data_IF_387368033890
#
_entry.id   IF_387368033890
#
_cell.length_a   1.000
_cell.length_b   1.000
_cell.length_c   1.000
_cell.angle_alpha   90.00
_cell.angle_beta   90.00
_cell.angle_gamma   90.00
#
_symmetry.space_group_name_H-M   'P 1'
#
loop_
_entity.id
_entity.type
_entity.pdbx_description
1 polymer ?
#
# COMPACT_ATOMS: atom_id res chain seq x y z
N UNK A 1 7.61 -2.68 14.10
CA UNK A 1 6.83 -2.65 12.81
C UNK A 1 6.56 -3.50 12.00
N UNK A 2 7.47 -3.74 11.87
CA UNK A 2 7.51 -5.41 10.39
C UNK A 2 7.01 -6.27 11.36
N UNK A 3 6.39 -6.86 12.48
CA UNK A 3 5.15 -7.77 12.51
C UNK A 3 4.12 -7.40 12.28
N UNK A 4 3.41 -5.94 12.48
CA UNK A 4 2.25 -5.85 11.80
C UNK A 4 2.25 -5.99 10.60
N UNK A 5 3.43 -5.81 9.82
CA UNK A 5 3.58 -5.03 8.26
C UNK A 5 3.20 -7.03 7.74
N UNK A 6 4.09 -8.13 8.60
CA UNK A 6 3.53 -9.36 8.06
C UNK A 6 1.90 -9.91 7.90
N UNK A 7 1.57 -9.16 9.41
CA UNK A 7 0.25 -9.79 9.46
C UNK A 7 -0.74 -9.72 8.36
N UNK A 8 -0.61 -7.72 8.50
CA UNK A 8 -1.43 -7.70 7.59
C UNK A 8 -1.28 -7.94 6.32
N UNK A 9 0.07 -8.66 5.71
CA UNK A 9 0.33 -9.36 4.24
C UNK A 9 -0.24 -10.63 4.30
N UNK A 10 -0.23 -11.18 5.46
CA UNK A 10 -0.76 -12.64 5.59
C UNK A 10 -2.66 -12.61 5.54
N UNK A 11 -3.42 -11.35 5.89
CA UNK A 11 -4.81 -10.63 5.25
C UNK A 11 -4.85 -10.73 4.03
N UNK A 12 -3.97 -10.12 3.38
CA UNK A 12 -4.04 -9.75 1.92
C UNK A 12 -3.87 -10.99 1.54
N UNK A 13 -2.56 -12.15 1.42
CA UNK A 13 -3.31 -13.03 0.69
C UNK A 13 -4.00 -14.02 0.75
N UNK A 14 -4.62 -13.92 2.01
CA UNK A 14 -5.84 -14.89 1.95
C UNK A 14 -7.13 -14.22 1.55
N UNK A 15 -7.12 -12.79 1.67
CA UNK A 15 -8.03 -12.61 0.98
C UNK A 15 -7.85 -12.39 -0.27
N UNK A 16 -6.86 -12.36 -1.12
CA UNK A 16 -6.68 -13.14 -2.68
C UNK A 16 -7.33 -14.44 -2.95
N UNK A 17 -6.74 -14.70 -2.33
CA UNK A 17 -6.95 -16.75 -1.84
C UNK A 17 -8.74 -16.82 -1.96
N UNK A 18 -9.28 -16.17 -1.53
CA UNK A 18 -10.27 -16.54 -1.44
C UNK A 18 -11.06 -15.75 -2.74
N UNK A 19 -10.54 -14.74 -2.72
CA UNK A 19 -10.72 -14.17 -4.57
C UNK A 19 -10.64 -15.04 -5.44
N UNK A 20 -9.36 -15.74 -5.37
CA UNK A 20 -9.55 -16.94 -7.17
C UNK A 20 -10.17 -18.03 -6.07
N UNK A 21 -10.39 -18.29 -5.18
CA UNK A 21 -11.73 -19.30 -5.02
C UNK A 21 -12.96 -19.32 -5.62
N UNK A 22 -13.54 -18.09 -5.40
CA UNK A 22 -14.76 -17.49 -5.69
C UNK A 22 -14.52 -17.47 -7.25
N UNK A 23 -13.82 -16.55 -8.16
CA UNK A 23 -13.95 -17.01 -9.29
C UNK A 23 -13.57 -18.74 -9.91
N UNK A 24 -12.98 -19.40 -9.34
CA UNK A 24 -12.99 -20.65 -9.06
C UNK A 24 -14.70 -21.31 -9.18
N UNK A 25 -14.93 -20.99 -8.10
CA UNK A 25 -16.45 -21.23 -7.72
C UNK A 25 -17.74 -20.93 -8.86
N UNK A 26 -17.46 -19.54 -9.49
CA UNK A 26 -17.94 -19.05 -10.81
C UNK A 26 -17.79 -20.21 -11.80
N UNK A 27 -16.68 -20.18 -12.36
CA UNK A 27 -16.65 -21.20 -13.55
C UNK A 27 -16.97 -22.93 -13.16
N UNK A 28 -17.22 -23.31 -11.43
CA UNK A 28 -17.48 -24.32 -11.68
C UNK A 28 -19.31 -24.51 -11.77
N UNK A 29 -19.79 -23.25 -11.30
CA UNK A 29 -21.24 -23.11 -11.13
C UNK A 29 -21.98 -23.24 -12.43
N UNK A 30 -21.21 -22.43 -13.49
CA UNK A 30 -21.07 -21.94 -15.13
C UNK A 30 -21.03 -23.55 -15.42
N UNK A 31 -20.02 -24.08 -15.63
CA UNK A 31 -19.52 -24.95 -16.69
C UNK A 31 -20.58 -26.64 -16.20
N UNK A 32 -20.65 -26.68 -14.87
CA UNK A 32 -20.78 -27.59 -14.07
C UNK A 32 -22.69 -27.76 -14.13
N UNK A 33 -23.04 -27.02 -13.27
CA UNK A 33 -23.98 -26.36 -12.91
C UNK A 33 -25.09 -25.99 -13.87
N UNK A 34 -24.43 -25.43 -14.63
CA UNK A 34 -25.37 -24.57 -15.70
C UNK A 34 -25.98 -23.38 -15.07
N UNK A 35 -26.20 -22.68 -14.15
CA UNK A 35 -25.76 -21.77 -13.84
C UNK A 35 -25.07 -20.69 -12.90
N UNK A 36 -25.77 -18.97 -13.36
CA UNK A 36 -24.72 -18.15 -13.26
C UNK A 36 -25.14 -17.38 -12.31
N UNK A 37 -24.22 -17.06 -11.17
CA UNK A 37 -24.26 -16.43 -10.52
C UNK A 37 -24.05 -14.79 -9.87
N UNK A 38 -24.69 -14.15 -9.63
CA UNK A 38 -24.53 -12.89 -9.97
C UNK A 38 -23.35 -11.99 -8.79
N UNK A 39 -22.90 -12.83 -7.63
CA UNK A 39 -22.38 -12.13 -6.47
C UNK A 39 -21.03 -12.12 -6.57
N UNK A 40 -20.15 -13.29 -7.68
CA UNK A 40 -18.39 -13.69 -7.72
C UNK A 40 -18.05 -12.81 -8.26
N UNK A 41 -18.57 -11.91 -8.98
CA UNK A 41 -17.78 -10.47 -10.07
C UNK A 41 -17.10 -9.67 -8.22
N UNK A 42 -18.41 -9.06 -7.69
CA UNK A 42 -17.87 -7.92 -6.81
C UNK A 42 -17.30 -8.47 -5.43
N UNK A 43 -17.61 -10.17 -5.20
CA UNK A 43 -17.14 -10.48 -4.37
C UNK A 43 -15.29 -10.81 -4.28
N UNK A 44 -15.20 -11.08 -5.92
CA UNK A 44 -13.85 -11.14 -6.31
C UNK A 44 -13.18 -9.59 -6.43
N UNK A 45 -13.54 -8.36 -6.57
CA UNK A 45 -12.90 -7.59 -6.93
C UNK A 45 -12.85 -7.05 -5.63
N UNK A 46 -14.03 -6.86 -4.51
CA UNK A 46 -13.50 -6.67 -3.18
C UNK A 46 -12.36 -7.39 -2.43
N UNK A 47 -12.45 -8.42 -2.60
CA UNK A 47 -11.19 -9.51 -2.29
C UNK A 47 -9.72 -9.27 -3.10
N UNK A 48 -10.06 -8.46 -4.02
CA UNK A 48 -9.04 -8.37 -5.36
C UNK A 48 -7.86 -6.51 -4.54
N UNK A 49 -9.27 -5.74 -4.44
CA UNK A 49 -8.92 -4.63 -3.65
C UNK A 49 -8.45 -4.88 -2.47
N UNK A 50 -8.60 -5.71 -1.87
CA UNK A 50 -8.59 -5.96 -0.33
C UNK A 50 -7.01 -6.21 -0.27
N UNK A 51 -6.50 -7.13 -1.13
CA UNK A 51 -5.32 -7.65 -1.21
C UNK A 51 -4.31 -7.08 -1.69
N UNK A 52 -4.86 -6.57 -2.87
CA UNK A 52 -3.28 -4.76 -2.87
C UNK A 52 -2.93 -4.00 -2.40
N UNK A 53 -4.56 -3.26 -1.42
CA UNK A 53 -4.11 -2.36 -0.35
C UNK A 53 -3.62 -2.54 0.60
N UNK A 54 -3.89 -4.08 1.26
CA UNK A 54 -3.58 -4.66 2.62
C UNK A 54 -2.05 -4.66 2.14
N UNK A 55 -1.77 -5.67 0.92
CA UNK A 55 -0.62 -5.84 0.80
C UNK A 55 0.72 -4.78 0.63
N UNK A 56 0.26 -3.79 0.14
CA UNK A 56 1.26 -2.48 -0.44
C UNK A 56 1.70 -1.83 0.79
N UNK A 57 1.63 -2.25 2.24
CA UNK A 57 2.60 -1.20 2.98
C UNK A 57 3.70 -2.41 3.06
N UNK A 58 3.67 -3.47 3.36
CA UNK A 58 4.82 -4.73 3.27
C UNK A 58 5.39 -4.78 2.01
N UNK A 59 5.14 -4.56 0.78
CA UNK A 59 5.93 -4.20 -0.41
C UNK A 59 6.67 -3.04 -0.17
N UNK A 60 6.13 -2.12 0.07
CA UNK A 60 6.77 -0.71 0.38
C UNK A 60 8.19 -1.09 1.42
N UNK A 61 7.83 -1.78 2.79
CA UNK A 61 8.90 -2.14 3.75
C UNK A 61 10.03 -3.27 2.95
N UNK A 62 9.48 -4.16 2.13
CA UNK A 62 10.20 -4.87 1.68
C UNK A 62 11.09 -4.48 0.27
N UNK A 63 11.08 -3.15 -0.29
CA UNK A 63 11.56 -2.41 -0.61
C UNK A 63 11.47 -2.46 -2.34
N UNK A 64 10.18 -3.27 -2.12
CA UNK A 64 10.02 -3.95 -3.59
C UNK A 64 9.21 -3.00 -4.95
N UNK A 65 8.99 -1.52 -4.25
CA UNK A 65 7.91 -1.03 -5.20
C UNK A 65 8.30 0.49 -4.98
N UNK A 66 9.13 1.22 -6.28
CA UNK A 66 8.78 2.54 -6.52
C UNK A 66 9.97 3.61 -5.23
N UNK A 67 10.47 3.16 -4.76
CA UNK A 67 11.51 4.12 -3.87
C UNK A 67 12.06 4.92 -5.06
N UNK A 68 12.28 5.55 -5.29
CA UNK A 68 13.17 6.43 -6.18
C UNK A 68 14.67 6.24 -5.93
N UNK A 69 15.05 5.05 -5.96
CA UNK A 69 16.07 4.65 -5.77
C UNK A 69 16.95 5.08 -6.97
N UNK A 70 16.53 4.53 -7.76
CA UNK A 70 17.51 4.63 -9.39
C UNK A 70 18.07 5.52 -9.37
N UNK A 71 17.11 7.10 -9.07
CA UNK A 71 18.15 8.20 -8.95
C UNK A 71 19.29 8.76 -7.96
N UNK A 72 18.67 8.48 -6.85
CA UNK A 72 20.08 7.99 -5.64
C UNK A 72 20.82 7.32 -5.85
N UNK A 73 20.73 5.97 -6.51
CA UNK A 73 21.81 5.14 -6.37
C UNK A 73 22.70 5.83 -7.24
N UNK A 74 22.49 6.58 -8.07
CA UNK A 74 23.53 7.02 -9.43
C UNK A 74 24.37 8.42 -8.64
N UNK A 75 24.21 8.61 -7.35
CA UNK A 75 24.79 9.94 -6.81
C UNK A 75 25.17 9.63 -4.96
N UNK A 76 26.17 9.94 -4.77
CA UNK A 76 27.18 9.52 -3.77
C UNK A 76 27.34 10.76 -2.46
N UNK A 77 26.93 10.39 -1.41
CA UNK A 77 27.46 11.04 -0.40
C UNK A 77 25.83 11.87 -0.03
N UNK A 78 26.19 13.05 0.36
CA UNK A 78 24.74 13.84 1.38
C UNK A 78 23.71 14.66 0.40
N UNK A 79 24.38 14.22 -0.68
CA UNK A 79 23.26 14.48 -2.48
C UNK A 79 22.22 13.39 -2.59
N UNK A 80 22.19 12.17 -1.85
CA UNK A 80 21.84 10.85 -2.23
C UNK A 80 20.62 10.92 -1.24
N UNK A 81 21.36 11.20 0.47
CA UNK A 81 20.58 11.32 1.64
C UNK A 81 19.12 12.35 1.94
N UNK A 82 19.74 13.67 0.81
CA UNK A 82 19.03 14.70 0.51
C UNK A 82 17.48 14.61 -0.47
N UNK A 83 17.84 13.54 -1.65
CA UNK A 83 16.77 13.14 -2.58
C UNK A 83 16.18 12.36 -2.19
N UNK A 84 16.62 11.49 -1.08
CA UNK A 84 15.41 10.22 -0.56
C UNK A 84 14.68 10.80 0.43
N UNK A 85 15.41 11.79 1.29
CA UNK A 85 14.44 12.57 1.84
C UNK A 85 13.23 13.34 1.55
N UNK A 86 13.26 14.24 -0.19
CA UNK A 86 12.27 14.77 -0.29
C UNK A 86 11.86 13.75 -1.27
N UNK A 87 11.99 12.77 -1.70
CA UNK A 87 11.41 11.28 -2.49
C UNK A 87 10.28 11.19 -1.00
N UNK A 88 10.63 11.01 -0.17
CA UNK A 88 9.96 10.50 1.02
C UNK A 88 8.94 11.28 1.73
N UNK A 89 9.26 12.47 1.62
CA UNK A 89 8.64 13.29 1.90
C UNK A 89 7.01 13.66 1.10
N UNK A 90 7.90 13.79 -0.58
CA UNK A 90 6.56 13.51 -1.41
C UNK A 90 5.71 12.44 -1.51
N UNK A 91 6.55 11.29 -1.15
CA UNK A 91 5.32 10.24 -1.18
C UNK A 91 4.56 10.02 0.17
N UNK A 92 5.04 10.32 0.73
CA UNK A 92 4.52 11.02 2.19
C UNK A 92 3.07 11.74 2.09
N UNK A 93 3.26 13.01 1.85
CA UNK A 93 2.50 14.05 1.32
C UNK A 93 1.25 13.37 0.24
N UNK A 94 1.76 12.50 -0.90
CA UNK A 94 0.61 11.94 -1.48
C UNK A 94 -0.34 10.54 -1.19
N UNK A 95 0.83 10.23 -0.24
CA UNK A 95 0.16 8.80 0.83
C UNK A 95 -1.38 9.36 2.04
N UNK A 96 -0.93 10.95 2.57
CA UNK A 96 -1.68 11.63 3.45
C UNK A 96 -3.13 12.29 2.17
N UNK A 97 -2.67 12.58 1.45
CA UNK A 97 -3.93 13.37 0.32
C UNK A 97 -4.98 11.74 0.10
N UNK A 98 -4.30 10.46 -0.26
CA UNK A 98 -4.67 9.37 -0.79
C UNK A 98 -5.89 9.05 0.77
N UNK A 99 -5.00 8.81 1.72
CA UNK A 99 -5.53 8.56 3.09
C UNK A 99 -6.69 9.54 3.52
N UNK A 100 -6.69 10.82 3.28
CA UNK A 100 -7.68 11.48 3.73
C UNK A 100 -9.03 11.74 2.65
N UNK A 101 -8.72 11.06 1.26
CA UNK A 101 -9.75 10.83 0.28
C UNK A 101 -10.47 9.69 0.94
N UNK A 102 -9.77 8.48 0.99
CA UNK A 102 -10.60 7.54 1.49
C UNK A 102 -11.41 7.39 2.71
N UNK A 103 -10.78 8.05 3.29
CA UNK A 103 -11.57 7.90 4.48
C UNK A 103 -12.58 9.33 4.42
N UNK A 104 -12.75 9.78 3.60
CA UNK A 104 -13.66 11.18 3.24
C UNK A 104 -14.69 9.86 2.32
N UNK A 105 -14.43 9.04 1.66
CA UNK A 105 -15.09 8.75 0.85
C UNK A 105 -15.75 7.36 1.38
N UNK A 106 -15.19 6.31 2.48
CA UNK A 106 -15.92 5.86 2.99
C UNK A 106 -17.10 6.36 4.18
N UNK A 107 -16.36 6.99 4.68
CA UNK A 107 -17.91 7.77 5.32
C UNK A 107 -19.21 8.73 4.83
N UNK A 108 -18.78 9.04 3.30
CA UNK A 108 -20.08 9.35 2.46
C UNK A 108 -20.42 7.97 2.08
N UNK A 109 -19.68 7.26 1.74
CA UNK A 109 -20.33 5.30 1.41
C UNK A 109 -20.71 4.79 2.44
N UNK A 110 -20.54 4.97 3.33
CA UNK A 110 -21.70 4.36 4.92
C UNK A 110 -22.61 5.57 5.38
N UNK A 111 -22.40 6.70 5.42
CA UNK A 111 -24.17 7.42 5.62
C UNK A 111 -25.00 7.58 4.16
N UNK A 112 -24.57 7.77 2.76
CA UNK A 112 -25.10 7.72 1.92
C UNK A 112 -25.76 6.04 1.53
N UNK A 113 -25.34 5.48 2.32
CA UNK A 113 -25.47 3.70 1.64
C UNK A 113 -25.18 3.51 0.25
N UNK A 114 -24.28 4.05 0.06
CA UNK A 114 -23.99 3.90 -1.51
C UNK A 114 -23.61 2.08 -1.87
N UNK A 115 -24.10 1.33 -2.70
CA UNK A 115 -24.24 0.01 -3.35
C UNK A 115 -23.59 0.12 -5.04
N UNK A 116 -23.25 -0.22 -5.03
CA UNK A 116 -22.26 -0.80 -6.30
C UNK A 116 -23.14 -0.53 -7.79
N UNK A 117 -24.41 -0.71 -7.67
CA UNK A 117 -25.29 -0.58 -8.88
C UNK A 117 -25.69 -1.32 -10.39
N UNK A 118 -25.04 -2.55 -9.28
CA UNK A 118 -24.76 -4.10 -9.90
C UNK A 118 -26.19 -5.10 -9.77
N UNK A 119 -26.25 -6.01 -10.48
CA UNK A 119 -27.47 -7.02 -10.05
C UNK A 119 -27.22 -7.67 -8.98
N UNK A 120 -26.10 -7.70 -8.05
CA UNK A 120 -26.52 -8.22 -7.23
C UNK A 120 -26.39 -7.03 -5.87
N UNK A 121 -26.05 -5.77 -6.26
CA UNK A 121 -25.41 -4.32 -5.82
C UNK A 121 -25.71 -4.11 -4.23
N UNK A 122 -24.50 -4.88 -3.64
CA UNK A 122 -23.71 -5.15 -2.33
C UNK A 122 -23.18 -3.32 -2.01
N UNK A 123 -23.71 -3.30 -0.78
CA UNK A 123 -23.07 -1.87 -0.03
C UNK A 123 -21.35 -1.91 -0.59
N UNK A 124 -21.07 -0.66 -0.62
CA UNK A 124 -19.57 -0.29 -1.41
C UNK A 124 -18.90 -0.03 0.14
N UNK A 125 -19.26 0.08 1.02
CA UNK A 125 -18.36 0.15 2.20
C UNK A 125 -17.40 -0.94 2.72
N UNK A 126 -17.10 -2.06 2.42
CA UNK A 126 -16.68 -3.41 2.53
C UNK A 126 -15.54 -3.10 1.25
N UNK A 127 -15.81 -2.63 0.58
CA UNK A 127 -14.58 -2.67 -0.21
C UNK A 127 -13.42 -1.31 0.20
N UNK A 128 -13.95 -0.41 0.58
CA UNK A 128 -13.64 1.16 0.93
C UNK A 128 -13.07 0.78 1.88
N UNK A 129 -13.39 -0.15 3.12
CA UNK A 129 -12.57 -0.38 4.38
C UNK A 129 -10.81 -1.19 4.28
N UNK A 130 -10.62 -1.87 3.01
CA UNK A 130 -9.20 -1.63 2.90
C UNK A 130 -8.51 -0.92 2.40
N UNK A 131 -9.14 0.12 1.33
CA UNK A 131 -8.39 1.30 0.66
C UNK A 131 -7.80 1.89 1.80
N UNK A 132 -9.29 2.11 3.21
CA UNK A 132 -8.83 3.43 3.85
C UNK A 132 -7.60 2.90 4.87
N UNK A 133 -7.86 1.85 5.26
CA UNK A 133 -7.03 1.77 6.04
C UNK A 133 -5.57 0.89 5.88
N UNK A 134 -5.44 0.81 4.26
CA UNK A 134 -4.16 0.35 2.83
C UNK A 134 -3.09 1.93 3.42
N UNK A 135 -4.22 2.41 3.09
CA UNK A 135 -3.46 3.86 2.70
C UNK A 135 -2.85 5.05 4.47
N UNK A 136 -3.64 4.36 5.68
CA UNK A 136 -3.14 4.74 6.67
C UNK A 136 -1.60 4.13 7.34
N UNK A 137 -2.08 2.92 6.48
CA UNK A 137 -0.81 2.15 6.86
C UNK A 137 0.54 2.70 6.31
N UNK A 138 0.39 2.69 4.56
CA UNK A 138 1.25 3.52 3.73
C UNK A 138 1.97 4.90 4.15
N UNK A 139 0.82 5.88 5.10
CA UNK A 139 1.42 6.71 5.64
C UNK A 139 2.43 6.41 6.69
N UNK A 140 1.55 5.62 7.88
CA UNK A 140 2.50 5.00 8.63
C UNK A 140 3.94 4.77 8.35
N UNK A 141 4.20 4.31 7.32
CA UNK A 141 5.33 3.41 6.74
C UNK A 141 6.41 4.40 6.91
N UNK A 142 5.44 5.60 5.40
CA UNK A 142 6.53 6.45 5.16
C UNK A 142 7.12 7.59 6.29
N UNK A 143 6.28 7.63 7.10
CA UNK A 143 6.71 8.18 8.58
C UNK A 143 8.29 7.76 9.15
N UNK A 144 7.77 6.36 9.30
CA UNK A 144 8.76 5.00 9.49
C UNK A 144 10.16 5.82 9.07
N UNK A 145 10.36 5.28 7.74
CA UNK A 145 11.08 5.78 6.52
C UNK A 145 11.79 7.42 6.86
N UNK A 146 11.09 8.15 6.99
CA UNK A 146 11.70 9.67 7.71
C UNK A 146 12.51 9.79 8.89
N UNK A 147 11.95 9.14 9.60
CA UNK A 147 12.55 9.25 11.02
C UNK A 147 13.41 8.14 11.00
N UNK A 148 13.77 7.12 10.59
CA UNK A 148 14.64 6.37 10.26
C UNK A 148 16.07 7.25 9.94
N UNK A 149 15.62 7.69 8.69
CA UNK A 149 16.57 8.70 7.64
C UNK A 149 17.15 9.64 8.23
N UNK A 150 16.31 10.48 9.41
CA UNK A 150 16.68 11.65 10.20
C UNK A 150 17.89 11.19 11.44
N UNK A 151 17.61 9.88 11.96
CA UNK A 151 18.42 9.55 12.82
C UNK A 151 19.84 8.93 12.44
N UNK A 152 19.88 8.46 10.91
CA UNK A 152 21.04 7.87 10.12
C UNK A 152 21.79 8.98 9.20
N UNK A 153 21.90 10.20 9.96
CA UNK A 153 21.93 11.53 9.71
C UNK A 153 23.73 10.81 9.13
N UNK A 154 24.55 11.41 8.47
CA UNK A 154 25.89 10.94 8.03
C UNK A 154 26.66 11.72 8.81
N UNK A 155 27.45 11.22 10.03
CA UNK A 155 28.56 12.18 10.99
C UNK A 155 29.50 12.40 9.51
N UNK A 156 29.38 14.22 9.68
CA UNK A 156 30.33 14.86 9.14
C UNK A 156 31.23 14.47 8.90
N UNK A 157 31.77 14.67 7.25
CA UNK A 157 33.11 14.37 6.98
C UNK A 157 34.37 14.90 7.60
N UNK A 158 34.76 15.36 8.57
CA UNK A 158 35.66 15.39 8.99
C UNK A 158 36.65 15.33 8.12
N UNK A 159 37.38 16.47 7.44
CA UNK A 159 38.18 17.05 7.20
C UNK A 159 39.43 15.92 6.36
N UNK A 160 38.89 15.69 5.29
CA UNK A 160 40.78 14.89 4.39
C UNK A 160 40.90 16.19 4.22
N UNK A 161 41.49 17.54 5.31
CA UNK A 161 42.49 18.09 5.06
C UNK A 161 43.58 17.86 6.56
N UNK A 162 44.24 17.30 6.47
CA UNK A 162 45.68 16.87 7.32
C UNK A 162 46.45 15.90 7.23
N UNK A 163 47.16 16.13 6.48
CA UNK A 163 48.45 15.19 6.03
C UNK A 163 49.57 15.48 4.71
N UNK A 164 49.45 16.63 4.18
CA UNK A 164 50.80 17.07 3.64
C UNK A 164 51.69 17.13 4.85
N UNK A 165 52.83 16.27 5.22
CA UNK A 165 54.04 16.19 5.84
C UNK A 165 54.27 14.67 5.60
N UNK A 166 55.16 13.98 4.48
CA UNK A 166 56.59 14.67 4.65
C UNK A 166 56.93 13.50 3.49
#
# INVERSE_FOLDING_TARGET
MDRLSIWVAIIAALALLIGVLAVCHMIFTRYVIGESTTWQTEFATFSITAAMLLGSPWVLLSGGHVAVTVLPDALQGRLRHAMQLVASLAGLAFCVALAYGAWLYLLEAWHGSWTTGTVWNPPLWPALVPLALGTTLLVAQYLAIILTSLKSAPATPESATAGGQD
#
